data_IF_993427544085
#
_entry.id   IF_993427544085
#
_cell.length_a   1.000
_cell.length_b   1.000
_cell.length_c   1.000
_cell.angle_alpha   90.00
_cell.angle_beta   90.00
_cell.angle_gamma   90.00
#
_symmetry.space_group_name_H-M   'P 1'
#
loop_
_entity.id
_entity.type
_entity.pdbx_description
1 polymer ?
#
# COMPACT_ATOMS: atom_id res chain seq x y z
N UNK A 1 3.88 3.45 -10.51
CA UNK A 1 4.62 4.64 -10.11
C UNK A 1 6.25 3.73 -9.46
N UNK A 2 5.79 3.51 -8.00
CA UNK A 2 6.60 3.24 -6.81
C UNK A 2 7.97 2.43 -6.89
N UNK A 3 6.98 1.30 -8.17
CA UNK A 3 7.85 -0.02 -8.33
C UNK A 3 8.43 -0.23 -9.56
N UNK A 4 8.38 0.93 -10.04
CA UNK A 4 8.61 1.11 -11.88
C UNK A 4 10.23 2.20 -11.65
N UNK A 5 9.90 3.63 -10.92
CA UNK A 5 10.79 4.37 -11.03
C UNK A 5 11.92 3.71 -9.69
N UNK A 6 13.13 3.43 -10.36
CA UNK A 6 14.08 3.25 -9.84
C UNK A 6 14.66 3.81 -8.59
N UNK A 7 14.66 5.30 -8.89
CA UNK A 7 14.79 6.45 -7.71
C UNK A 7 13.41 6.39 -6.48
N UNK A 8 12.16 6.42 -7.24
CA UNK A 8 10.96 6.49 -6.31
C UNK A 8 11.18 4.78 -5.15
N UNK A 9 11.54 3.87 -5.74
CA UNK A 9 11.60 2.44 -5.68
C UNK A 9 12.61 2.69 -3.88
N UNK A 10 14.11 2.90 -4.68
CA UNK A 10 15.58 2.80 -3.53
C UNK A 10 14.98 4.55 -2.39
N UNK A 11 14.51 5.07 -2.46
CA UNK A 11 14.08 6.42 -1.89
C UNK A 11 12.83 5.83 -0.55
N UNK A 12 12.34 5.05 -1.22
CA UNK A 12 11.08 4.86 -0.11
C UNK A 12 10.44 3.43 0.09
N UNK A 13 10.38 3.14 -1.23
CA UNK A 13 9.02 1.61 -1.41
C UNK A 13 9.98 0.28 -0.90
N UNK A 14 11.53 0.42 -1.21
CA UNK A 14 12.73 -0.60 -1.01
C UNK A 14 12.94 -1.38 0.28
N UNK A 15 12.98 -0.35 1.29
CA UNK A 15 12.33 -0.52 2.54
C UNK A 15 11.62 -1.50 3.01
N UNK A 16 10.09 -1.30 2.51
CA UNK A 16 9.19 -2.28 2.96
C UNK A 16 9.17 -3.95 1.93
N UNK A 17 9.67 -3.55 1.29
CA UNK A 17 9.76 -5.34 0.30
C UNK A 17 11.46 -5.51 1.00
N UNK A 18 11.94 -5.24 2.14
CA UNK A 18 13.73 -5.44 2.06
C UNK A 18 13.14 -6.66 3.22
N UNK A 19 12.06 -7.12 3.85
CA UNK A 19 11.73 -8.20 4.84
C UNK A 19 11.68 -9.32 3.81
N UNK A 20 12.33 -10.57 4.32
CA UNK A 20 12.38 -11.91 4.26
C UNK A 20 11.15 -12.83 4.46
N UNK A 21 10.69 -11.84 5.75
CA UNK A 21 9.31 -12.47 6.36
C UNK A 21 7.97 -11.52 6.10
N UNK A 22 6.91 -12.44 5.51
CA UNK A 22 5.85 -11.28 5.23
C UNK A 22 5.18 -11.51 6.59
N UNK A 23 4.94 -10.23 7.00
CA UNK A 23 4.03 -10.28 8.43
C UNK A 23 3.89 -8.72 8.94
N UNK A 24 3.24 -8.30 10.16
CA UNK A 24 2.57 -7.54 10.27
C UNK A 24 3.68 -6.52 10.40
N UNK A 25 4.80 -6.50 10.72
CA UNK A 25 5.99 -5.75 10.84
C UNK A 25 6.72 -5.22 9.77
N UNK A 26 6.33 -5.48 8.69
CA UNK A 26 6.78 -5.62 7.44
C UNK A 26 5.83 -4.37 7.12
N UNK A 27 4.96 -4.31 7.21
CA UNK A 27 3.73 -3.16 7.40
C UNK A 27 4.48 -1.73 8.01
N UNK A 28 5.22 -1.75 8.78
CA UNK A 28 5.75 -0.24 9.37
C UNK A 28 6.99 -0.41 8.98
N UNK A 29 7.38 -1.53 7.79
CA UNK A 29 8.69 -0.62 6.82
C UNK A 29 8.65 0.59 5.98
N UNK A 30 8.34 1.88 6.73
CA UNK A 30 8.26 2.18 5.63
C UNK A 30 9.22 3.45 5.41
N UNK A 31 9.88 4.03 4.15
CA UNK A 31 11.28 4.53 3.86
C UNK A 31 10.96 6.23 4.95
N UNK A 32 11.78 6.24 5.61
CA UNK A 32 11.78 8.08 6.18
C UNK A 32 11.45 9.33 5.02
N UNK A 33 12.15 9.36 3.92
CA UNK A 33 12.14 9.82 2.83
C UNK A 33 10.85 9.91 2.66
N UNK A 34 9.68 8.80 2.21
CA UNK A 34 9.12 8.59 1.82
C UNK A 34 7.75 9.37 2.84
N UNK A 35 8.30 9.21 4.22
CA UNK A 35 7.13 9.82 4.74
C UNK A 35 7.15 11.50 5.27
N UNK A 36 8.71 11.26 5.10
CA UNK A 36 8.92 13.11 4.79
C UNK A 36 8.50 14.08 3.26
N UNK A 37 8.19 13.48 2.33
CA UNK A 37 7.92 14.10 1.21
C UNK A 37 6.10 13.62 0.67
N UNK A 38 5.63 12.57 1.63
CA UNK A 38 3.99 12.13 1.46
C UNK A 38 3.29 13.26 1.33
N UNK A 39 3.74 14.47 2.34
CA UNK A 39 2.67 15.27 2.45
C UNK A 39 2.32 16.03 1.33
N UNK A 40 3.26 15.72 0.16
CA UNK A 40 2.90 16.89 -0.93
C UNK A 40 1.83 15.95 -2.07
N UNK A 41 1.70 14.86 -1.56
CA UNK A 41 0.43 14.32 -2.31
C UNK A 41 -0.94 14.35 -1.91
N UNK A 42 -1.00 15.20 -0.82
CA UNK A 42 -2.36 15.75 -0.01
C UNK A 42 -2.11 17.15 0.01
N UNK A 43 -0.83 17.82 -0.77
CA UNK A 43 -1.64 19.72 -1.56
C UNK A 43 -2.89 19.88 -2.21
N UNK A 44 -3.10 19.02 -3.42
CA UNK A 44 -4.07 18.85 -4.12
C UNK A 44 -5.60 18.99 -3.65
N UNK A 45 -5.90 18.10 -2.38
CA UNK A 45 -6.65 18.16 -1.56
C UNK A 45 -6.87 19.20 -0.44
N UNK A 46 -5.88 19.78 0.06
CA UNK A 46 -6.06 21.02 0.67
C UNK A 46 -6.41 22.56 -0.52
N UNK A 47 -6.06 22.64 -1.20
CA UNK A 47 -6.34 23.65 -2.59
C UNK A 47 -7.91 23.50 -2.49
N UNK A 48 -8.23 22.24 -3.09
CA UNK A 48 -9.80 22.07 -3.03
C UNK A 48 -10.62 22.37 -1.68
N UNK A 49 -9.93 22.48 -0.52
CA UNK A 49 -10.76 22.84 0.48
C UNK A 49 -11.16 21.81 1.26
N UNK A 50 -10.70 20.66 1.24
CA UNK A 50 -10.90 19.35 2.05
C UNK A 50 -10.10 19.65 3.37
N UNK A 51 -11.28 19.79 4.30
CA UNK A 51 -11.01 19.92 6.09
C UNK A 51 -10.08 19.01 5.73
N UNK A 52 -8.92 19.45 7.27
CA UNK A 52 -7.87 18.24 7.80
C UNK A 52 -8.09 17.56 8.19
N UNK A 53 -9.44 17.48 9.14
CA UNK A 53 -9.98 16.32 9.70
C UNK A 53 -10.47 15.30 9.23
N UNK A 54 -11.17 15.34 8.01
CA UNK A 54 -11.26 14.33 7.08
C UNK A 54 -10.25 13.88 6.67
N UNK A 55 -9.31 14.55 6.14
CA UNK A 55 -8.38 13.82 5.19
C UNK A 55 -7.23 12.87 5.95
N UNK A 56 -7.13 12.93 7.49
CA UNK A 56 -6.05 12.36 8.33
C UNK A 56 -6.63 11.57 8.78
N UNK A 57 -8.73 11.34 9.52
CA UNK A 57 -9.55 10.25 9.67
C UNK A 57 -9.13 9.32 8.41
N UNK A 58 -9.22 9.62 6.95
CA UNK A 58 -9.19 8.90 6.21
C UNK A 58 -7.58 8.32 5.91
N UNK A 59 -6.73 8.72 6.13
CA UNK A 59 -4.94 8.44 6.29
C UNK A 59 -5.18 7.07 7.35
N UNK A 60 -5.61 7.62 8.45
CA UNK A 60 -5.43 6.49 9.99
C UNK A 60 -6.42 5.06 9.03
N UNK A 61 -7.74 5.11 8.65
CA UNK A 61 -8.42 4.16 8.17
C UNK A 61 -7.36 3.19 6.98
N UNK A 62 -6.85 4.07 5.85
CA UNK A 62 -6.33 3.34 5.22
C UNK A 62 -4.95 2.57 5.76
N UNK A 63 -3.92 3.45 6.61
CA UNK A 63 -3.05 2.76 7.25
C UNK A 63 -3.46 1.30 7.93
N UNK A 64 -4.41 1.42 8.96
CA UNK A 64 -5.21 0.52 9.48
C UNK A 64 -5.07 -1.16 8.54
N UNK A 65 -5.66 -0.45 7.56
CA UNK A 65 -6.48 -1.27 6.19
C UNK A 65 -5.28 -1.68 5.58
N UNK A 66 -3.78 -1.13 5.34
CA UNK A 66 -2.69 -1.49 5.00
C UNK A 66 -1.75 -2.41 5.77
N UNK A 67 -1.94 -1.90 7.23
CA UNK A 67 -1.50 -2.75 8.17
C UNK A 67 -1.82 -4.41 8.29
N UNK A 68 -3.31 -4.15 7.74
CA UNK A 68 -3.93 -5.87 8.27
C UNK A 68 -3.73 -6.73 7.26
N UNK A 69 -3.68 -6.29 6.41
CA UNK A 69 -3.26 -6.98 5.37
C UNK A 69 -2.09 -7.83 5.06
N UNK A 70 -1.31 -7.61 5.23
CA UNK A 70 0.84 -7.93 6.23
C UNK A 70 0.50 -8.92 6.92
N UNK A 71 -0.01 -10.19 6.31
CA UNK A 71 0.14 -11.41 7.16
C UNK A 71 0.06 -12.94 6.34
N UNK A 72 0.87 -13.58 6.46
CA UNK A 72 0.86 -15.04 5.76
C UNK A 72 -0.11 -16.09 6.56
N UNK A 73 -0.68 -15.89 7.37
CA UNK A 73 -1.79 -16.01 8.69
C UNK A 73 -2.77 -16.77 7.64
N UNK A 74 -3.84 -15.55 7.04
CA UNK A 74 -4.67 -15.46 5.94
C UNK A 74 -4.34 -16.08 4.92
N UNK A 75 -5.16 -17.04 4.23
CA UNK A 75 -4.91 -17.46 3.24
C UNK A 75 -5.29 -16.87 1.73
N UNK A 76 -6.56 -17.55 1.73
CA UNK A 76 -7.33 -16.69 0.22
C UNK A 76 -8.81 -16.17 1.28
N UNK A 77 -8.91 -14.90 1.11
CA UNK A 77 -10.64 -15.05 0.88
C UNK A 77 -11.27 -15.24 -0.01
N UNK A 78 -13.07 -15.30 0.20
CA UNK A 78 -13.79 -16.15 -0.38
C UNK A 78 -14.00 -14.90 -1.70
N UNK A 79 -14.26 -15.40 -3.02
CA UNK A 79 -15.04 -14.12 -4.35
C UNK A 79 -16.54 -14.02 -3.42
N UNK A 80 -16.11 -12.89 -3.41
CA UNK A 80 -15.77 -11.71 -4.16
C UNK A 80 -14.39 -10.94 -3.81
N UNK A 81 -14.64 -10.99 -2.45
CA UNK A 81 -13.24 -9.63 -2.02
C UNK A 81 -12.06 -10.15 -2.47
N UNK A 82 -11.62 -11.04 -2.88
CA UNK A 82 -10.02 -11.07 -4.06
C UNK A 82 -10.18 -10.34 -5.09
N UNK A 83 -11.51 -10.33 -5.57
CA UNK A 83 -11.51 -9.67 -6.82
C UNK A 83 -11.55 -7.83 -6.78
N UNK A 84 -12.25 -7.75 -6.00
CA UNK A 84 -12.37 -6.28 -5.63
C UNK A 84 -11.19 -5.36 -4.64
N UNK A 85 -11.15 -6.36 -3.93
CA UNK A 85 -10.65 -5.39 -2.54
C UNK A 85 -8.90 -6.22 -2.31
N UNK A 86 -7.54 -5.29 -2.17
CA UNK A 86 -6.52 -5.65 -1.92
C UNK A 86 -6.89 -6.30 -0.20
N UNK A 87 -6.40 -8.12 -0.44
CA UNK A 87 -6.47 -8.95 0.53
C UNK A 87 -5.07 -9.47 1.08
N UNK A 88 -4.74 -9.92 1.91
CA UNK A 88 -3.40 -10.71 2.53
C UNK A 88 -2.60 -11.51 1.55
N UNK A 89 -3.66 -12.20 0.48
CA UNK A 89 -3.14 -13.03 -0.61
C UNK A 89 -2.50 -12.29 -1.82
N UNK A 90 -3.49 -11.16 -2.14
CA UNK A 90 -2.84 -10.62 -2.91
C UNK A 90 -1.72 -9.57 -2.79
N UNK A 91 -2.06 -9.36 -1.67
CA UNK A 91 -0.67 -8.28 -1.21
C UNK A 91 0.65 -9.06 -1.18
N UNK A 92 0.47 -10.40 -0.63
CA UNK A 92 1.39 -11.36 -0.62
C UNK A 92 2.25 -11.27 -1.94
N UNK A 93 1.19 -11.35 -2.90
CA UNK A 93 1.34 -11.45 -4.39
C UNK A 93 2.48 -9.99 -4.62
N UNK A 94 1.96 -8.81 -4.69
CA UNK A 94 2.53 -7.38 -4.23
C UNK A 94 3.84 -7.56 -3.53
N UNK A 95 4.32 -7.68 -2.49
CA UNK A 95 5.86 -8.58 -2.11
C UNK A 95 5.86 -9.07 -2.82
N UNK A 96 6.10 -10.42 -3.96
CA UNK A 96 6.90 -10.94 -4.63
C UNK A 96 7.31 -9.97 -5.55
N UNK A 97 9.00 -9.80 -5.22
CA UNK A 97 9.23 -9.07 -6.69
C UNK A 97 9.42 -9.27 -7.69
N UNK A 98 9.38 -9.99 -7.69
CA UNK A 98 9.21 -11.38 -9.40
C UNK A 98 8.18 -11.04 -9.34
N UNK A 99 6.99 -10.95 -9.46
CA UNK A 99 5.26 -10.95 -10.10
C UNK A 99 4.96 -9.45 -10.45
N UNK A 100 5.69 -8.40 -10.11
CA UNK A 100 5.10 -7.10 -10.21
C UNK A 100 3.96 -6.86 -10.30
N UNK A 101 2.83 -7.67 -9.63
CA UNK A 101 1.36 -7.27 -9.84
C UNK A 101 0.82 -6.58 -8.56
N UNK A 102 -0.59 -6.01 -8.61
CA UNK A 102 -1.29 -5.82 -7.13
C UNK A 102 -0.79 -4.86 -6.75
N UNK A 103 -0.81 -3.38 -7.67
CA UNK A 103 0.10 -2.09 -6.65
C UNK A 103 -1.01 -1.14 -6.41
N UNK A 104 -2.13 -1.61 -6.45
CA UNK A 104 -3.00 -0.67 -5.71
C UNK A 104 -3.03 -1.27 -3.83
N UNK A 105 -3.54 0.03 -3.59
CA UNK A 105 -3.35 -0.15 -1.71
C UNK A 105 -4.35 -1.14 -1.02
N UNK A 106 -5.71 -0.99 -1.43
CA UNK A 106 -7.34 -1.40 -1.01
C UNK A 106 -8.17 -1.91 -1.94
N UNK A 107 -7.95 -1.35 -3.16
CA UNK A 107 -8.71 -2.09 -4.32
C UNK A 107 -7.90 -2.40 -5.50
N UNK A 108 -7.86 -3.71 -5.58
CA UNK A 108 -7.56 -4.78 -6.65
C UNK A 108 -7.72 -4.66 -7.97
N UNK A 109 -9.34 -3.98 -7.80
CA UNK A 109 -9.92 -3.89 -9.20
C UNK A 109 -9.55 -3.03 -9.88
N UNK A 110 -8.95 -2.31 -9.06
CA UNK A 110 -7.41 -0.70 -10.72
C UNK A 110 -7.07 -1.63 -11.20
N UNK A 111 -5.92 -2.84 -10.36
CA UNK A 111 -4.83 -3.48 -11.36
C UNK A 111 -5.48 -4.58 -12.06
N UNK A 112 -6.96 -4.87 -12.56
CA UNK A 112 -7.23 -5.49 -13.21
C UNK A 112 -8.17 -4.85 -14.84
N UNK A 113 -8.04 -3.78 -13.93
CA UNK A 113 -8.65 -2.60 -15.26
C UNK A 113 -7.78 -2.19 -16.00
N UNK A 114 -6.49 -2.15 -15.53
CA UNK A 114 -5.26 -1.63 -16.24
C UNK A 114 -3.78 -2.32 -15.75
#
# INVERSE_FOLDING_TARGET
MSHEIGFIWAMGHANHHSSEHFNFSTALRQGYLQQAVSWVFYLPLAVLGVPTDVSMTYRTWNIMYQFWIHTSIVGSLPWPLEEIMMTPSNHRIHHDRRLHKNFGGTLVVYDKLF
#
